data_IF_724538758133
#
_entry.id   IF_724538758133
#
_cell.length_a   1.000
_cell.length_b   1.000
_cell.length_c   1.000
_cell.angle_alpha   90.00
_cell.angle_beta   90.00
_cell.angle_gamma   90.00
#
_symmetry.space_group_name_H-M   'P 1'
#
loop_
_entity.id
_entity.type
_entity.pdbx_description
1 polymer ?
#
# COMPACT_ATOMS: atom_id res chain seq x y z
N UNK A 1 -38.01 -0.12 17.10
CA UNK A 1 -36.79 -0.83 17.63
C UNK A 1 -35.93 -2.18 17.20
N UNK A 2 -36.49 -2.08 15.78
CA UNK A 2 -35.70 -3.35 15.20
C UNK A 2 -34.39 -2.52 14.42
N UNK A 3 -34.41 -1.21 13.91
CA UNK A 3 -33.38 -0.51 13.75
C UNK A 3 -32.41 -0.50 14.48
N UNK A 4 -32.77 0.05 15.95
CA UNK A 4 -31.36 -0.49 16.91
C UNK A 4 -30.80 -1.80 16.80
N UNK A 5 -31.00 -2.84 16.86
CA UNK A 5 -30.89 -4.24 17.30
C UNK A 5 -30.07 -4.48 16.19
N UNK A 6 -30.88 -4.39 14.91
CA UNK A 6 -30.02 -4.54 14.08
C UNK A 6 -28.65 -3.88 13.30
N UNK A 7 -28.66 -2.66 13.80
CA UNK A 7 -27.45 -1.77 14.09
C UNK A 7 -25.99 -2.21 15.01
N UNK A 8 -26.43 -2.98 16.35
CA UNK A 8 -25.90 -3.47 17.46
C UNK A 8 -24.66 -4.28 16.69
N UNK A 9 -26.31 -5.67 16.37
CA UNK A 9 -25.94 -6.76 15.71
C UNK A 9 -24.39 -6.69 14.35
N UNK A 10 -24.59 -5.49 13.60
CA UNK A 10 -23.46 -5.16 12.83
C UNK A 10 -21.95 -4.87 13.65
N UNK A 11 -22.19 -3.84 14.47
CA UNK A 11 -21.59 -3.35 15.36
C UNK A 11 -20.99 -4.61 16.08
N UNK A 12 -21.22 -5.69 16.68
CA UNK A 12 -20.79 -6.68 17.29
C UNK A 12 -20.00 -7.38 16.14
N UNK A 13 -20.73 -8.41 14.83
CA UNK A 13 -20.30 -8.51 13.36
C UNK A 13 -19.07 -7.48 13.01
N UNK A 14 -18.94 -6.84 13.01
CA UNK A 14 -17.51 -5.62 13.15
C UNK A 14 -16.74 -5.56 14.09
N UNK A 15 -16.64 -5.51 14.90
CA UNK A 15 -15.78 -6.06 16.21
C UNK A 15 -15.21 -7.10 16.16
N UNK A 16 -15.81 -8.01 15.94
CA UNK A 16 -15.32 -9.73 16.10
C UNK A 16 -14.32 -9.90 15.05
N UNK A 17 -14.82 -9.43 13.58
CA UNK A 17 -13.75 -9.48 12.36
C UNK A 17 -13.01 -8.53 12.89
N UNK A 18 -12.71 -7.60 13.37
CA UNK A 18 -11.23 -7.00 13.60
C UNK A 18 -10.87 -7.54 14.70
N UNK A 19 -11.32 -8.10 15.95
CA UNK A 19 -10.36 -8.26 17.11
C UNK A 19 -9.64 -9.50 16.19
N UNK A 20 -10.64 -10.97 15.70
CA UNK A 20 -10.17 -11.84 14.86
C UNK A 20 -9.12 -11.40 14.16
N UNK A 21 -9.09 -10.69 13.40
CA UNK A 21 -7.97 -10.06 12.28
C UNK A 21 -6.97 -9.63 13.12
N UNK A 22 -6.95 -9.07 14.16
CA UNK A 22 -5.48 -8.22 15.20
C UNK A 22 -5.43 -9.38 15.64
N UNK A 23 -5.71 -10.63 16.11
CA UNK A 23 -5.50 -11.93 16.77
C UNK A 23 -4.36 -12.52 15.69
N UNK A 24 -5.19 -12.55 14.62
CA UNK A 24 -3.89 -12.91 13.36
C UNK A 24 -2.94 -12.61 13.81
N UNK A 25 -3.22 -10.79 13.25
CA UNK A 25 -1.64 -10.21 12.74
C UNK A 25 -0.94 -10.64 14.05
N UNK A 26 -1.51 -10.61 15.35
CA UNK A 26 -0.47 -10.45 16.46
C UNK A 26 0.27 -11.94 16.61
N UNK A 27 -0.46 -12.59 16.38
CA UNK A 27 -0.01 -14.14 16.00
C UNK A 27 1.21 -14.71 14.95
N UNK A 28 0.63 -13.95 13.94
CA UNK A 28 1.75 -13.57 12.42
C UNK A 28 3.00 -12.83 13.00
N UNK A 29 2.69 -11.70 13.39
CA UNK A 29 4.53 -11.21 13.57
C UNK A 29 5.14 -12.01 14.82
N UNK A 30 4.26 -12.24 15.83
CA UNK A 30 4.95 -13.27 17.29
C UNK A 30 5.94 -14.31 16.49
N UNK A 31 5.07 -15.29 15.75
CA UNK A 31 6.16 -15.38 14.83
C UNK A 31 6.73 -15.94 13.59
N UNK A 32 6.96 -14.15 13.39
CA UNK A 32 8.15 -13.80 13.10
C UNK A 32 9.45 -13.36 13.60
N UNK A 33 8.97 -12.88 14.97
CA UNK A 33 10.24 -11.91 15.89
C UNK A 33 10.71 -13.97 16.05
N UNK A 34 9.67 -14.98 16.71
CA UNK A 34 10.57 -16.23 17.11
C UNK A 34 11.20 -16.60 15.32
N UNK A 35 11.18 -16.44 14.48
CA UNK A 35 11.89 -17.34 13.65
C UNK A 35 13.11 -17.00 13.51
N UNK A 36 14.47 -17.78 13.04
CA UNK A 36 15.63 -17.29 13.30
C UNK A 36 16.01 -16.36 11.97
N UNK A 37 15.27 -16.19 11.07
CA UNK A 37 14.97 -15.97 9.59
C UNK A 37 16.44 -16.36 8.55
N UNK A 38 15.63 -16.54 7.65
CA UNK A 38 16.24 -16.87 6.35
C UNK A 38 15.03 -17.42 5.27
N UNK A 39 15.75 -17.05 3.78
CA UNK A 39 14.95 -17.23 2.60
C UNK A 39 14.28 -18.46 3.23
N UNK A 40 14.15 -19.73 3.58
CA UNK A 40 13.64 -20.94 3.84
C UNK A 40 12.52 -21.34 4.96
N UNK A 41 13.14 -20.10 5.64
CA UNK A 41 12.21 -20.02 7.28
C UNK A 41 10.83 -20.51 7.02
N UNK A 42 10.02 -20.91 8.07
CA UNK A 42 8.66 -20.80 8.38
C UNK A 42 8.88 -19.20 9.18
N UNK A 43 7.52 -18.58 8.40
CA UNK A 43 7.56 -16.94 8.85
C UNK A 43 8.54 -16.22 8.62
N UNK A 44 9.41 -15.93 7.37
CA UNK A 44 9.97 -15.09 7.05
C UNK A 44 9.70 -14.16 7.35
N UNK A 45 10.47 -13.00 7.57
CA UNK A 45 10.37 -11.69 7.47
C UNK A 45 11.35 -10.58 7.70
N UNK A 46 11.24 -9.13 7.54
CA UNK A 46 12.22 -8.16 8.09
C UNK A 46 12.65 -8.03 9.27
N UNK A 47 11.19 -8.31 9.99
CA UNK A 47 11.01 -8.21 11.40
C UNK A 47 12.04 -8.32 12.23
N UNK A 48 12.85 -9.49 12.24
CA UNK A 48 14.15 -9.53 13.21
C UNK A 48 14.95 -8.78 12.69
N UNK A 49 15.45 -7.99 11.72
CA UNK A 49 16.31 -7.30 11.35
C UNK A 49 15.89 -5.90 11.76
N UNK A 50 14.81 -5.30 11.53
CA UNK A 50 14.62 -4.61 12.43
C UNK A 50 14.64 -3.78 13.94
N UNK A 51 14.18 -5.35 14.57
CA UNK A 51 14.39 -5.36 16.20
C UNK A 51 16.17 -4.86 16.50
N UNK A 52 17.09 -6.34 15.31
CA UNK A 52 17.88 -5.95 16.39
C UNK A 52 18.52 -4.54 15.90
N UNK A 53 18.26 -3.87 14.85
CA UNK A 53 18.59 -2.86 14.85
C UNK A 53 18.51 -1.83 15.49
N UNK A 54 16.96 -2.09 16.39
CA UNK A 54 16.23 -1.11 17.51
C UNK A 54 17.56 -1.42 18.95
N UNK A 55 17.40 -2.86 19.03
CA UNK A 55 18.19 -2.76 19.97
C UNK A 55 19.86 -2.20 19.87
N UNK A 56 20.52 -2.41 18.77
CA UNK A 56 21.63 -1.41 18.49
C UNK A 56 21.60 0.05 19.02
N UNK A 57 20.43 0.69 18.87
CA UNK A 57 20.46 1.73 18.83
C UNK A 57 20.44 2.54 17.48
N UNK A 58 20.58 1.98 16.76
CA UNK A 58 20.85 2.48 15.21
C UNK A 58 19.25 2.78 14.59
N UNK A 59 19.28 3.93 14.80
CA UNK A 59 17.90 5.04 14.09
C UNK A 59 17.63 5.11 12.97
N UNK A 60 17.35 4.66 11.88
CA UNK A 60 17.56 4.34 10.45
C UNK A 60 16.13 5.57 9.79
N UNK A 61 14.92 4.93 10.54
CA UNK A 61 13.72 5.41 10.40
C UNK A 61 12.77 5.92 11.43
N UNK A 62 11.40 6.29 11.03
CA UNK A 62 10.54 6.31 12.53
C UNK A 62 10.13 4.46 12.93
N UNK A 63 10.84 3.70 12.20
CA UNK A 63 10.56 2.10 12.43
C UNK A 63 10.94 1.98 13.87
N UNK A 64 12.64 1.78 12.97
CA UNK A 64 13.32 1.99 14.51
C UNK A 64 12.58 2.91 16.01
N UNK A 65 12.33 3.95 16.07
CA UNK A 65 11.46 4.45 17.10
C UNK A 65 10.53 3.94 17.95
N UNK A 66 9.94 3.09 17.18
CA UNK A 66 8.91 2.66 17.54
C UNK A 66 8.29 1.34 17.98
N UNK A 67 9.68 0.57 17.33
CA UNK A 67 10.00 -0.79 17.77
C UNK A 67 11.01 -0.89 18.88
N UNK A 68 11.79 -0.52 18.82
CA UNK A 68 12.47 -0.05 20.66
C UNK A 68 12.19 0.00 21.56
N UNK A 69 10.94 1.15 21.88
CA UNK A 69 10.22 0.94 23.01
C UNK A 69 9.26 0.45 23.14
N UNK A 70 8.42 -0.12 21.49
CA UNK A 70 7.46 -0.73 22.27
C UNK A 70 8.60 -3.00 22.44
N UNK A 71 9.17 -2.69 22.65
CA UNK A 71 10.05 -4.15 22.11
C UNK A 71 10.55 -4.05 24.19
N UNK A 72 10.64 -3.16 24.28
CA UNK A 72 11.23 -2.43 26.28
C UNK A 72 10.04 -2.60 27.12
N UNK A 73 9.03 -2.25 26.40
CA UNK A 73 7.26 -1.96 27.42
C UNK A 73 6.91 -3.76 27.12
N UNK A 74 7.04 -4.51 26.18
CA UNK A 74 6.50 -6.06 26.20
C UNK A 74 7.11 -6.81 25.43
N UNK A 75 8.21 -7.04 25.11
CA UNK A 75 9.19 -8.09 24.23
C UNK A 75 8.32 -7.92 23.14
N UNK A 76 8.86 -9.24 22.34
CA UNK A 76 8.33 -9.83 21.25
C UNK A 76 6.82 -9.07 20.91
N UNK A 77 5.60 -9.45 22.36
CA UNK A 77 4.80 -9.27 21.99
C UNK A 77 4.20 -7.39 22.00
N UNK A 78 5.05 -6.85 22.50
CA UNK A 78 4.46 -5.60 22.40
C UNK A 78 5.06 -4.93 20.90
N UNK A 79 6.06 -5.47 20.04
CA UNK A 79 5.87 -5.13 18.80
C UNK A 79 4.74 -6.10 17.62
N UNK A 80 4.40 -7.19 18.12
CA UNK A 80 3.42 -7.75 17.38
C UNK A 80 1.94 -7.02 17.21
N UNK A 81 1.78 -6.48 18.49
CA UNK A 81 0.16 -5.99 19.05
C UNK A 81 1.04 -4.86 18.43
N UNK A 82 2.00 -3.94 18.02
CA UNK A 82 2.35 -2.63 17.38
C UNK A 82 1.87 -2.62 16.11
N UNK A 83 2.80 -3.99 15.53
CA UNK A 83 1.98 -3.91 13.93
C UNK A 83 0.74 -4.45 13.73
N UNK A 84 -0.13 -4.63 14.06
CA UNK A 84 -1.25 -5.41 14.86
C UNK A 84 -2.26 -3.79 14.20
N UNK A 85 -1.74 -3.08 15.40
CA UNK A 85 -2.82 -1.77 15.14
C UNK A 85 -2.29 -1.18 13.98
N UNK A 86 -0.94 -1.52 13.69
CA UNK A 86 -0.85 -0.01 12.37
C UNK A 86 -1.70 -1.12 10.99
N UNK A 87 -1.86 -2.61 10.99
CA UNK A 87 -2.60 -3.07 10.21
C UNK A 87 -4.36 -2.67 10.37
N UNK A 88 -4.65 -2.61 11.63
CA UNK A 88 -6.20 -1.85 11.67
C UNK A 88 -6.37 -0.74 11.66
N UNK A 89 -5.39 0.29 11.85
CA UNK A 89 -5.38 1.67 11.18
C UNK A 89 -5.14 1.60 10.29
N UNK A 90 -4.59 1.06 8.71
CA UNK A 90 -4.76 0.76 7.37
C UNK A 90 -6.26 0.46 6.96
N UNK A 91 -6.79 -0.76 7.85
CA UNK A 91 -8.22 -0.90 7.56
C UNK A 91 -9.22 0.42 7.77
N UNK A 92 -8.91 1.06 9.03
CA UNK A 92 -9.82 1.99 9.48
C UNK A 92 -9.49 3.63 8.05
N UNK A 93 -7.96 4.05 7.83
CA UNK A 93 -8.48 4.58 7.07
C UNK A 93 -8.92 4.91 5.72
N UNK A 94 -8.68 3.42 5.41
CA UNK A 94 -9.21 3.21 4.15
C UNK A 94 -10.60 2.89 3.90
N UNK A 95 -11.48 2.85 4.74
CA UNK A 95 -12.97 2.75 5.58
C UNK A 95 -13.37 4.04 5.34
N UNK A 96 -12.40 5.00 6.06
CA UNK A 96 -12.59 6.63 5.67
C UNK A 96 -12.97 7.19 4.24
N UNK A 97 -11.97 6.68 3.69
CA UNK A 97 -11.80 6.86 2.35
C UNK A 97 -12.97 6.23 1.24
N UNK A 98 -13.35 5.42 1.56
CA UNK A 98 -14.84 4.62 0.82
C UNK A 98 -16.22 5.32 1.65
N UNK A 99 -16.02 6.55 2.26
CA UNK A 99 -16.79 7.45 2.40
C UNK A 99 -17.82 8.30 1.41
N UNK A 100 -17.21 8.38 0.54
CA UNK A 100 -17.38 9.35 -0.93
C UNK A 100 -17.80 7.81 -1.84
N UNK A 101 -17.84 7.07 -1.52
CA UNK A 101 -18.62 5.81 -2.26
C UNK A 101 -19.71 5.02 -1.55
N UNK A 102 -19.81 5.10 -0.45
CA UNK A 102 -20.94 4.98 0.41
C UNK A 102 -21.43 5.54 1.50
N UNK A 103 -21.92 6.40 1.40
CA UNK A 103 -22.27 8.20 2.47
C UNK A 103 -23.10 7.33 3.09
N UNK A 104 -23.93 6.47 2.91
CA UNK A 104 -25.29 6.47 3.33
C UNK A 104 -25.13 4.72 4.29
N UNK A 105 -23.62 4.01 4.15
CA UNK A 105 -23.32 3.12 4.85
C UNK A 105 -22.83 3.49 6.33
N UNK A 106 -23.75 2.64 7.00
CA UNK A 106 -22.38 2.98 8.59
C UNK A 106 -21.54 2.57 8.95
N UNK A 107 -20.93 3.28 9.79
CA UNK A 107 -19.25 2.79 9.85
C UNK A 107 -18.92 1.50 9.80
N UNK A 108 -19.70 0.52 10.76
CA UNK A 108 -19.27 -1.09 10.89
C UNK A 108 -19.39 -1.33 9.72
N UNK A 109 -20.76 -1.49 8.72
CA UNK A 109 -20.20 -1.97 7.41
C UNK A 109 -19.15 -1.36 6.73
N UNK A 110 -18.74 0.02 6.59
CA UNK A 110 -17.39 0.06 5.49
C UNK A 110 -16.11 -0.48 6.54
N UNK A 111 -16.09 -0.51 7.82
CA UNK A 111 -14.83 -0.90 8.25
C UNK A 111 -15.03 -2.91 7.58
N UNK A 112 -16.13 -3.27 7.87
CA UNK A 112 -16.28 -4.87 7.42
C UNK A 112 -16.03 -4.70 5.73
N UNK A 113 -16.24 -3.58 4.80
CA UNK A 113 -15.80 -3.60 3.55
C UNK A 113 -14.85 -3.45 3.32
N UNK A 114 -14.56 -2.78 4.02
CA UNK A 114 -12.52 -2.20 3.76
C UNK A 114 -11.63 -3.42 4.91
N UNK A 115 -11.98 -3.95 5.46
CA UNK A 115 -11.14 -5.37 5.83
C UNK A 115 -11.31 -6.36 4.89
N UNK A 116 -12.39 -6.55 4.00
CA UNK A 116 -12.52 -7.75 3.01
C UNK A 116 -11.64 -7.44 1.96
N UNK A 117 -11.59 -6.11 1.19
CA UNK A 117 -11.05 -5.95 0.38
C UNK A 117 -9.73 -5.77 0.51
N UNK A 118 -9.29 -5.18 1.97
CA UNK A 118 -7.89 -5.09 2.50
C UNK A 118 -7.07 -6.52 2.32
N UNK A 119 -8.10 -7.83 2.20
CA UNK A 119 -7.18 -9.07 2.41
C UNK A 119 -7.18 -9.36 0.96
N UNK A 120 -7.44 -8.82 -0.20
CA UNK A 120 -7.09 -8.76 -1.44
C UNK A 120 -5.62 -9.11 -1.63
N UNK A 121 -5.01 -10.10 -2.37
CA UNK A 121 -3.89 -10.13 -3.08
C UNK A 121 -4.47 -9.90 -5.00
N UNK A 122 -2.74 -10.46 -5.16
CA UNK A 122 -3.01 -10.90 -6.50
C UNK A 122 -3.49 -12.54 -6.94
N UNK A 123 -4.64 -12.51 -8.45
CA UNK A 123 -5.32 -13.29 -8.41
C UNK A 123 -4.24 -14.94 -8.63
N UNK A 124 -5.03 -16.03 -7.85
CA UNK A 124 -4.21 -17.25 -7.68
C UNK A 124 -5.03 -17.78 -9.12
N UNK A 125 -4.18 -18.64 -9.71
CA UNK A 125 -3.61 -19.65 -10.70
C UNK A 125 -3.39 -20.79 -11.05
N UNK A 126 -3.96 -21.94 -11.41
CA UNK A 126 -3.57 -23.21 -11.13
C UNK A 126 -2.35 -23.56 -11.86
N UNK A 127 -2.39 -23.11 -12.46
CA UNK A 127 -0.56 -23.37 -13.06
C UNK A 127 0.55 -22.37 -12.88
N UNK A 128 1.27 -22.40 -11.86
CA UNK A 128 2.09 -21.54 -11.69
C UNK A 128 2.31 -20.19 -10.90
N UNK A 129 3.80 -19.82 -10.63
CA UNK A 129 3.76 -18.39 -10.21
C UNK A 129 3.87 -18.64 -8.63
N UNK A 130 3.94 -17.60 -8.09
CA UNK A 130 4.01 -17.39 -6.55
C UNK A 130 2.92 -16.40 -5.99
N UNK A 131 3.04 -16.51 -5.06
CA UNK A 131 2.08 -15.64 -4.32
C UNK A 131 2.10 -14.30 -4.07
N UNK A 132 3.30 -13.73 -3.83
CA UNK A 132 4.08 -12.53 -3.70
C UNK A 132 4.97 -12.38 -4.77
N UNK A 133 5.92 -13.02 -5.18
CA UNK A 133 6.73 -12.48 -5.66
C UNK A 133 6.58 -12.56 -7.65
N UNK A 134 6.95 -11.45 -8.25
CA UNK A 134 6.41 -10.34 -9.03
C UNK A 134 5.03 -9.70 -9.42
N UNK A 135 4.61 -9.73 -8.26
CA UNK A 135 3.08 -9.07 -8.25
C UNK A 135 3.10 -7.94 -7.71
N UNK A 136 2.45 -7.37 -7.47
CA UNK A 136 1.99 -5.89 -6.57
C UNK A 136 1.09 -6.06 -5.77
N UNK A 137 0.70 -6.53 -4.71
CA UNK A 137 -0.27 -6.33 -3.76
C UNK A 137 -1.05 -5.59 -3.05
N UNK A 138 -2.04 -5.71 -2.35
CA UNK A 138 -2.38 -4.57 -1.40
C UNK A 138 -1.84 -4.87 -0.21
N UNK A 139 -2.35 -5.59 0.62
CA UNK A 139 -1.89 -6.02 1.99
C UNK A 139 -0.35 -7.19 1.84
N UNK A 140 0.77 -6.42 2.87
CA UNK A 140 1.88 -7.14 2.52
C UNK A 140 1.99 -7.37 4.58
N UNK A 141 2.34 -8.34 4.93
CA UNK A 141 2.92 -9.01 6.01
C UNK A 141 3.97 -9.46 6.47
N UNK A 142 5.33 -9.11 5.75
CA UNK A 142 6.42 -9.48 6.07
C UNK A 142 6.93 -8.31 5.61
N UNK A 143 6.78 -6.91 5.56
CA UNK A 143 7.56 -6.06 5.46
C UNK A 143 7.38 -4.87 6.44
N UNK A 144 7.94 -4.34 7.58
CA UNK A 144 7.93 -3.98 8.63
C UNK A 144 7.56 -2.14 8.37
N UNK A 145 8.64 -1.76 7.13
CA UNK A 145 8.40 -0.53 6.68
C UNK A 145 6.97 -0.31 5.99
N UNK A 146 6.92 -1.26 5.40
CA UNK A 146 5.64 -0.76 4.60
C UNK A 146 4.32 -1.12 5.20
N UNK A 147 4.20 -2.17 6.30
CA UNK A 147 3.09 -1.84 7.35
C UNK A 147 2.58 -0.90 7.78
N UNK A 148 3.96 -0.06 8.49
CA UNK A 148 3.86 1.34 8.99
C UNK A 148 3.26 2.43 8.22
N UNK A 149 4.62 2.38 7.27
CA UNK A 149 4.05 3.50 6.17
C UNK A 149 2.74 3.83 5.79
N UNK A 150 1.86 2.29 5.30
CA UNK A 150 0.66 2.08 4.53
C UNK A 150 -0.54 3.03 4.98
N UNK A 151 -1.18 3.00 6.74
CA UNK A 151 -2.36 4.16 7.00
C UNK A 151 -1.38 5.49 6.72
N UNK A 152 -0.13 5.74 6.87
CA UNK A 152 0.22 7.25 6.53
C UNK A 152 0.31 7.74 5.48
N UNK A 153 0.58 6.78 4.49
CA UNK A 153 0.13 6.62 2.58
C UNK A 153 -1.12 7.45 2.89
N UNK A 154 -1.67 6.25 2.84
CA UNK A 154 -3.06 6.39 2.51
C UNK A 154 -3.92 7.78 2.71
N UNK A 155 -3.22 8.23 4.47
CA UNK A 155 -3.96 9.47 4.97
C UNK A 155 -3.45 10.81 4.11
N UNK A 156 -1.98 10.80 3.82
CA UNK A 156 -1.57 11.47 2.56
C UNK A 156 -2.10 11.78 1.44
N UNK A 157 -2.55 10.61 0.76
CA UNK A 157 -3.04 10.81 -0.76
C UNK A 157 -4.91 11.52 -0.29
N UNK A 158 -5.43 10.81 0.77
CA UNK A 158 -6.68 11.95 1.34
C UNK A 158 -6.77 12.83 1.39
N UNK A 159 -5.71 13.29 2.05
CA UNK A 159 -5.55 14.70 2.42
C UNK A 159 -5.56 15.79 1.31
N UNK A 160 -4.22 15.05 0.24
CA UNK A 160 -3.68 15.66 -1.17
C UNK A 160 -5.31 15.75 -1.31
N UNK A 161 -5.98 14.44 -1.76
CA UNK A 161 -7.07 15.12 -2.83
C UNK A 161 -8.12 15.75 -2.08
N UNK A 162 -8.16 16.38 -0.91
CA UNK A 162 -9.00 17.23 -0.14
C UNK A 162 -8.24 18.64 -0.83
N UNK A 163 -7.25 19.18 -0.62
CA UNK A 163 -6.65 19.90 -0.75
C UNK A 163 -6.19 20.55 -2.45
N UNK A 164 -5.98 19.67 -3.06
CA UNK A 164 -5.90 19.78 -4.71
C UNK A 164 -7.18 20.23 -5.35
N UNK A 165 -8.31 20.66 -5.18
CA UNK A 165 -9.38 21.31 -5.71
C UNK A 165 -9.32 22.66 -5.38
N UNK A 166 -9.05 23.66 -3.73
CA UNK A 166 -8.52 24.11 -3.65
C UNK A 166 -7.37 25.41 -4.19
N UNK A 167 -6.66 24.56 -4.69
CA UNK A 167 -5.49 25.30 -5.24
C UNK A 167 -5.72 26.33 -6.29
N UNK A 168 -6.91 26.15 -6.87
CA UNK A 168 -7.34 27.52 -7.90
C UNK A 168 -7.85 28.50 -7.60
N UNK A 169 -8.64 28.03 -6.25
CA UNK A 169 -9.08 29.26 -5.74
C UNK A 169 -9.05 29.95 -5.15
N UNK A 170 -8.80 29.27 -3.25
CA UNK A 170 -8.27 29.80 -2.49
C UNK A 170 -7.93 28.91 -1.45
N UNK A 171 -6.45 28.45 -1.46
CA UNK A 171 -5.29 27.63 -0.83
C UNK A 171 -6.02 27.32 0.37
N UNK A 172 -6.47 26.30 1.00
CA UNK A 172 -6.57 25.90 2.61
C UNK A 172 -5.67 25.38 3.08
N UNK A 173 -4.96 26.37 3.32
CA UNK A 173 -3.19 26.17 4.40
C UNK A 173 -3.19 25.51 5.06
N UNK A 174 -4.59 25.33 5.68
CA UNK A 174 -4.54 24.40 7.05
C UNK A 174 -4.43 22.87 6.59
N UNK A 175 -5.39 22.37 5.75
CA UNK A 175 -5.59 21.56 5.16
C UNK A 175 -4.06 20.94 3.86
N UNK A 176 -3.15 21.85 3.26
CA UNK A 176 -2.17 21.82 2.94
C UNK A 176 -1.32 21.22 4.25
N UNK A 177 -1.34 22.00 5.25
CA UNK A 177 -0.17 21.64 6.19
C UNK A 177 -0.24 20.39 6.77
N UNK A 178 -1.81 19.98 6.75
CA UNK A 178 -1.95 18.33 7.37
C UNK A 178 -1.57 17.41 6.64
N UNK A 179 -1.83 18.00 4.87
CA UNK A 179 -1.28 16.71 4.45
C UNK A 179 0.50 16.93 4.18
N UNK A 180 0.72 17.78 4.33
CA UNK A 180 2.32 17.97 4.17
C UNK A 180 3.02 17.50 5.21
N UNK A 181 2.74 17.35 6.78
CA UNK A 181 2.81 16.51 7.68
C UNK A 181 2.35 15.06 7.45
N UNK A 182 1.65 15.26 6.59
CA UNK A 182 1.05 13.18 6.81
C UNK A 182 1.86 12.83 5.57
N UNK A 183 2.67 13.27 4.30
CA UNK A 183 3.72 13.13 3.49
C UNK A 183 4.68 13.08 4.36
N UNK A 184 5.27 13.42 4.69
CA UNK A 184 6.48 13.57 5.28
C UNK A 184 6.49 12.71 6.46
N UNK A 185 5.38 12.33 7.37
CA UNK A 185 5.55 11.19 8.33
C UNK A 185 5.50 9.94 7.30
N UNK A 186 4.80 9.74 5.99
CA UNK A 186 4.66 8.58 5.42
C UNK A 186 6.14 8.24 5.38
N UNK A 187 6.58 8.88 4.59
CA UNK A 187 8.43 9.39 4.51
C UNK A 187 9.04 9.12 5.22
N UNK A 188 8.86 9.14 6.42
CA UNK A 188 9.65 9.18 7.55
C UNK A 188 9.90 7.15 7.56
N UNK A 189 8.74 6.19 7.44
CA UNK A 189 8.53 5.26 7.65
C UNK A 189 9.54 4.45 6.53
N UNK A 190 8.97 5.02 5.82
CA UNK A 190 9.42 4.57 3.88
C UNK A 190 9.68 5.67 2.80
N UNK A 191 10.63 5.76 2.10
CA UNK A 191 10.69 6.73 1.23
C UNK A 191 9.34 6.52 -0.11
N UNK A 192 8.95 5.30 -0.34
CA UNK A 192 8.68 4.85 -1.46
C UNK A 192 7.38 5.30 -1.84
N UNK A 193 6.54 5.59 -1.27
CA UNK A 193 5.53 6.87 -1.65
C UNK A 193 6.01 8.30 -2.04
N UNK A 194 7.11 8.87 -1.69
CA UNK A 194 7.55 10.32 -1.85
C UNK A 194 8.10 10.18 -3.15
N UNK A 195 8.81 9.06 -3.66
CA UNK A 195 9.85 9.25 -4.73
C UNK A 195 8.42 8.85 -6.28
N UNK A 196 7.86 8.19 -5.83
CA UNK A 196 6.66 8.49 -7.12
C UNK A 196 5.52 9.29 -6.86
N UNK A 197 5.20 10.14 -5.71
CA UNK A 197 4.34 10.97 -5.68
C UNK A 197 4.77 12.58 -6.11
N UNK A 198 6.47 12.43 -5.67
CA UNK A 198 7.13 13.93 -6.25
C UNK A 198 6.80 13.97 -7.81
N UNK A 199 7.63 13.09 -8.20
CA UNK A 199 6.97 13.32 -10.24
C UNK A 199 6.13 13.36 -10.59
N UNK A 200 5.37 12.67 -10.11
CA UNK A 200 3.53 12.72 -10.89
C UNK A 200 2.63 14.22 -10.22
N UNK A 201 3.35 14.14 -8.61
CA UNK A 201 2.98 16.29 -8.45
C UNK A 201 3.21 17.44 -9.31
N UNK A 202 4.75 16.75 -9.87
CA UNK A 202 5.53 17.81 -10.68
C UNK A 202 4.58 18.00 -11.88
N UNK A 203 4.27 16.68 -12.50
CA UNK A 203 3.35 16.74 -13.71
C UNK A 203 2.41 17.52 -13.77
N UNK A 204 1.38 16.67 -12.47
CA UNK A 204 0.42 17.21 -12.68
C UNK A 204 0.25 19.03 -12.63
N UNK A 205 1.57 19.38 -11.99
CA UNK A 205 1.47 21.29 -11.85
C UNK A 205 2.08 21.87 -12.92
N UNK A 206 2.75 21.31 -13.90
CA UNK A 206 3.40 21.23 -15.32
C UNK A 206 1.75 21.74 -16.19
N UNK A 207 1.10 20.20 -16.43
CA UNK A 207 -0.13 20.16 -16.55
C UNK A 207 -1.24 21.44 -16.14
N UNK A 208 -1.22 21.80 -15.36
CA UNK A 208 -2.14 22.96 -14.21
C UNK A 208 -1.33 24.26 -14.89
N UNK A 209 -0.10 24.72 -14.59
CA UNK A 209 0.26 25.76 -15.42
C UNK A 209 0.27 26.25 -16.39
N UNK A 210 0.52 25.08 -17.82
CA UNK A 210 0.12 25.42 -18.98
C UNK A 210 -1.48 25.60 -19.60
N UNK A 211 -2.34 24.27 -18.72
CA UNK A 211 -3.83 24.82 -18.71
C UNK A 211 -4.23 26.49 -18.13
N UNK A 212 -3.98 26.53 -17.22
CA UNK A 212 -4.35 27.58 -16.57
C UNK A 212 -3.13 29.34 -16.94
N UNK A 213 -2.12 29.15 -17.80
CA UNK A 213 -1.41 30.06 -18.23
C UNK A 213 -1.10 31.15 -17.23
N UNK A 214 -0.18 30.31 -16.11
CA UNK A 214 0.24 30.17 -14.73
C UNK A 214 -0.52 30.91 -13.68
N UNK A 215 -2.25 31.09 -14.02
CA UNK A 215 -2.67 32.07 -13.03
C UNK A 215 -2.68 31.76 -11.87
N UNK A 216 -2.47 30.57 -11.47
CA UNK A 216 -2.67 29.73 -10.32
C UNK A 216 -0.72 30.00 -9.66
N UNK A 217 -0.27 30.30 -10.39
CA UNK A 217 1.46 29.86 -9.78
C UNK A 217 2.10 29.83 -8.77
N UNK A 218 1.45 31.09 -7.49
CA UNK A 218 1.53 31.08 -6.24
C UNK A 218 1.51 29.36 -5.50
N UNK A 219 0.06 29.56 -5.66
CA UNK A 219 -1.17 27.79 -5.49
C UNK A 219 0.02 27.14 -5.94
N UNK A 220 0.39 26.99 -7.28
CA UNK A 220 1.14 25.37 -7.42
C UNK A 220 2.63 26.08 -7.10
N UNK A 221 3.43 26.83 -7.10
CA UNK A 221 4.54 26.40 -5.96
C UNK A 221 4.30 26.23 -4.26
N UNK A 222 3.30 26.73 -4.10
CA UNK A 222 3.52 26.42 -2.39
C UNK A 222 3.00 24.89 -2.58
N UNK A 223 2.38 24.06 -3.37
CA UNK A 223 1.86 23.12 -3.61
C UNK A 223 3.26 21.79 -3.85
N UNK A 224 4.23 22.59 -4.96
CA UNK A 224 5.04 22.12 -4.94
C UNK A 224 6.22 21.80 -3.86
N UNK A 225 6.20 23.03 -2.99
CA UNK A 225 7.03 23.36 -1.72
C UNK A 225 6.38 22.12 -0.73
N UNK A 226 5.23 21.24 -1.29
CA UNK A 226 5.25 20.06 0.04
C UNK A 226 6.15 18.85 0.11
N UNK A 227 6.35 18.35 -1.10
CA UNK A 227 7.38 17.64 -1.26
C UNK A 227 9.06 17.92 -0.49
N UNK A 228 9.26 19.03 -0.35
CA UNK A 228 10.64 19.20 0.04
C UNK A 228 10.58 18.85 1.40
N UNK A 229 9.95 19.16 2.48
CA UNK A 229 10.05 17.87 4.19
C UNK A 229 10.26 16.42 3.69
N UNK A 230 9.75 16.27 2.98
CA UNK A 230 9.63 14.55 2.48
C UNK A 230 11.11 14.15 1.72
N UNK A 231 11.60 14.83 0.60
CA UNK A 231 12.61 14.99 0.34
C UNK A 231 14.05 15.06 0.80
N UNK A 232 14.16 16.03 2.06
CA UNK A 232 15.37 16.53 2.46
C UNK A 232 14.95 15.16 4.03
N UNK A 233 13.96 14.97 4.32
CA UNK A 233 14.15 13.79 5.28
C UNK A 233 14.96 12.27 4.36
N UNK A 234 14.59 11.94 3.27
CA UNK A 234 15.04 11.05 2.81
C UNK A 234 16.57 11.35 2.31
N UNK A 235 17.59 12.85 1.92
CA UNK A 235 18.57 12.86 1.82
C UNK A 235 19.30 12.79 3.10
N UNK A 236 18.66 13.50 4.62
CA UNK A 236 19.14 12.63 6.02
C UNK A 236 19.05 11.06 6.52
N UNK A 237 18.34 10.46 6.03
CA UNK A 237 18.04 9.05 6.04
C UNK A 237 19.42 8.32 5.23
N UNK A 238 19.59 8.85 4.01
CA UNK A 238 19.97 8.15 3.00
C UNK A 238 22.28 8.37 3.23
N UNK A 239 22.12 9.73 3.75
CA UNK A 239 23.53 10.32 4.40
C UNK A 239 23.99 10.40 5.26
N UNK A 240 23.01 10.11 6.22
CA UNK A 240 23.35 10.12 7.99
C UNK A 240 23.20 9.40 8.45
N UNK A 241 21.92 8.36 8.48
CA UNK A 241 21.93 7.01 9.10
C UNK A 241 22.45 5.50 8.43
N UNK A 242 22.45 6.08 7.08
CA UNK A 242 22.96 4.84 6.32
C UNK A 242 24.55 5.07 6.21
N UNK A 243 25.02 6.20 6.59
CA UNK A 243 26.72 6.25 5.74
C UNK A 243 27.51 5.40 6.84
N UNK A 244 27.51 5.12 7.71
CA UNK A 244 27.98 3.66 8.58
C UNK A 244 27.83 2.43 7.47
N UNK A 245 27.04 1.82 6.71
CA UNK A 245 27.47 1.21 5.90
C UNK A 245 28.30 1.47 4.50
N UNK A 246 28.88 2.29 4.49
CA UNK A 246 30.15 2.50 3.49
C UNK A 246 29.78 2.56 1.95
N UNK A 247 28.59 1.95 1.64
CA UNK A 247 27.54 2.28 0.68
C UNK A 247 26.40 3.40 0.32
N UNK A 248 26.74 4.71 -0.28
CA UNK A 248 26.15 5.39 -0.58
C UNK A 248 24.98 4.48 -1.45
N UNK A 249 23.73 5.31 -1.17
CA UNK A 249 22.61 4.78 -1.98
C UNK A 249 22.87 5.43 -3.21
N UNK A 250 22.90 4.91 -4.21
CA UNK A 250 23.15 4.97 -6.08
C UNK A 250 22.38 4.60 -6.35
N UNK A 251 21.62 5.55 -7.49
CA UNK A 251 20.46 4.81 -8.29
C UNK A 251 20.88 4.75 -9.93
N UNK A 252 20.74 3.30 -10.30
CA UNK A 252 21.31 3.55 -11.87
C UNK A 252 20.53 2.91 -12.83
N UNK A 253 20.31 3.39 -14.31
CA UNK A 253 19.41 3.11 -14.91
C UNK A 253 19.56 1.48 -15.23
N UNK A 254 18.53 1.39 -15.55
CA UNK A 254 18.34 -0.72 -16.04
C UNK A 254 17.68 -0.58 -17.11
N UNK A 255 17.76 -1.65 -18.40
CA UNK A 255 17.11 -2.18 -19.06
C UNK A 255 15.39 -2.53 -18.81
N UNK A 256 14.44 -1.87 -19.47
CA UNK A 256 12.62 -2.25 -18.69
C UNK A 256 12.83 -3.54 -18.63
N UNK A 257 11.85 -4.05 -17.46
CA UNK A 257 12.05 -5.31 -16.88
C UNK A 257 13.50 -6.10 -16.78
N UNK A 258 14.93 -5.60 -16.57
CA UNK A 258 15.95 -6.32 -16.54
C UNK A 258 16.16 -6.80 -14.87
N UNK A 259 15.64 -5.64 -14.12
CA UNK A 259 15.98 -6.05 -12.71
C UNK A 259 14.87 -7.03 -12.30
N UNK A 260 13.90 -7.14 -12.65
CA UNK A 260 12.56 -7.71 -12.72
C UNK A 260 12.58 -9.40 -12.74
N UNK A 261 13.43 -9.08 -14.04
CA UNK A 261 14.07 -10.72 -14.30
C UNK A 261 14.83 -10.95 -13.43
N UNK A 262 16.28 -10.36 -13.37
CA UNK A 262 16.51 -10.65 -12.49
C UNK A 262 16.45 -10.96 -10.95
N UNK A 263 15.63 -10.18 -10.48
CA UNK A 263 14.69 -10.99 -9.20
C UNK A 263 13.99 -11.80 -8.87
N UNK A 264 13.39 -12.27 -10.26
CA UNK A 264 11.83 -13.16 -10.34
C UNK A 264 11.94 -14.18 -11.48
N UNK A 265 12.89 -14.02 -12.08
CA UNK A 265 13.24 -15.13 -13.17
C UNK A 265 12.79 -14.32 -14.79
N UNK A 266 12.55 -14.90 -15.54
CA UNK A 266 12.19 -14.58 -17.11
C UNK A 266 10.72 -14.73 -16.87
N UNK A 267 10.18 -14.64 -18.26
CA UNK A 267 8.33 -13.97 -18.57
C UNK A 267 7.49 -15.40 -17.99
N UNK A 268 8.26 -16.44 -17.23
CA UNK A 268 7.58 -17.56 -17.01
C UNK A 268 6.65 -16.89 -15.74
N UNK A 269 5.96 -17.71 -15.11
CA UNK A 269 4.88 -17.60 -13.95
C UNK A 269 5.34 -16.86 -13.14
N UNK A 270 6.11 -15.93 -12.48
CA UNK A 270 6.61 -15.16 -11.60
C UNK A 270 6.89 -13.30 -11.96
N UNK A 271 7.11 -13.17 -13.45
CA UNK A 271 7.84 -12.48 -14.06
C UNK A 271 6.59 -11.20 -14.47
N UNK A 272 6.15 -11.18 -15.75
CA UNK A 272 5.12 -10.59 -16.07
C UNK A 272 3.76 -10.66 -15.77
N UNK A 273 3.55 -12.27 -15.50
CA UNK A 273 2.28 -12.95 -15.49
C UNK A 273 1.74 -12.57 -14.02
N UNK A 274 2.86 -12.22 -13.54
CA UNK A 274 2.31 -11.90 -11.35
C UNK A 274 2.20 -10.51 -11.73
N UNK A 275 2.50 -9.63 -12.17
CA UNK A 275 2.38 -8.28 -12.80
C UNK A 275 0.72 -8.34 -13.20
N UNK A 276 0.37 -9.00 -13.90
CA UNK A 276 -0.90 -9.48 -14.84
C UNK A 276 -2.05 -9.88 -13.76
N UNK A 277 -1.62 -10.49 -13.12
CA UNK A 277 -2.71 -11.32 -11.73
C UNK A 277 -2.95 -10.09 -11.03
N UNK A 278 -2.26 -9.47 -10.44
CA UNK A 278 -2.27 -7.97 -9.69
C UNK A 278 -3.53 -7.31 -10.24
N UNK A 279 -3.61 -7.25 -11.39
CA UNK A 279 -4.46 -5.94 -12.43
C UNK A 279 -5.74 -6.28 -13.06
N UNK A 280 -6.16 -7.74 -12.09
CA UNK A 280 -7.61 -7.96 -13.05
C UNK A 280 -8.78 -7.89 -12.67
N UNK A 281 -8.77 -6.87 -11.74
CA UNK A 281 -10.06 -6.40 -10.69
C UNK A 281 -9.71 -4.53 -11.39
N UNK A 282 -9.07 -3.96 -11.48
CA UNK A 282 -8.59 -2.96 -11.88
C UNK A 282 -9.00 -2.80 -12.90
N UNK A 283 -8.23 -3.35 -13.84
CA UNK A 283 -8.33 -3.54 -15.37
C UNK A 283 -10.22 -3.56 -15.36
N UNK A 284 -10.42 -4.24 -15.09
CA UNK A 284 -11.73 -5.00 -15.49
C UNK A 284 -12.88 -3.59 -14.79
N UNK A 285 -11.99 -2.40 -13.66
CA UNK A 285 -13.17 -1.33 -13.31
C UNK A 285 -12.42 -0.35 -14.43
N UNK A 286 -11.38 -0.35 -15.11
CA UNK A 286 -11.04 0.74 -15.45
C UNK A 286 -11.65 0.22 -17.27
N UNK A 287 -11.65 -0.50 -17.68
CA UNK A 287 -12.68 -1.08 -19.28
C UNK A 287 -14.08 -1.27 -18.92
N UNK A 288 -14.56 -1.43 -17.97
CA UNK A 288 -16.27 -1.97 -18.01
C UNK A 288 -16.75 -0.74 -17.64
N UNK A 289 -16.48 -0.01 -16.74
CA UNK A 289 -16.84 0.86 -15.66
C UNK A 289 -16.70 2.13 -16.20
N UNK A 290 -15.42 2.29 -17.38
CA UNK A 290 -14.58 3.17 -18.18
C UNK A 290 -15.03 4.54 -17.60
N UNK A 291 -16.16 5.29 -18.15
CA UNK A 291 -16.80 6.96 -18.16
C UNK A 291 -16.39 6.90 -16.53
N UNK A 292 -16.89 6.14 -15.58
CA UNK A 292 -17.04 6.35 -14.22
C UNK A 292 -15.64 6.50 -13.46
N UNK A 293 -15.06 5.46 -14.01
CA UNK A 293 -13.66 5.65 -13.64
C UNK A 293 -12.93 7.15 -14.02
N UNK A 294 -12.69 6.77 -15.62
CA UNK A 294 -11.81 7.89 -16.33
C UNK A 294 -11.94 9.71 -15.88
N UNK A 295 -13.75 9.75 -15.60
CA UNK A 295 -13.79 11.08 -15.07
C UNK A 295 -13.90 11.61 -13.85
N UNK A 296 -13.08 10.53 -12.63
CA UNK A 296 -12.66 10.83 -11.50
C UNK A 296 -11.49 11.06 -11.54
N UNK A 297 -11.12 12.48 -10.52
CA UNK A 297 -9.46 13.09 -10.52
C UNK A 297 -8.67 12.10 -9.93
N UNK A 298 -9.30 11.52 -8.72
CA UNK A 298 -8.96 10.59 -7.70
C UNK A 298 -8.23 9.40 -8.46
N UNK A 299 -9.31 8.72 -8.95
CA UNK A 299 -8.78 7.75 -9.96
C UNK A 299 -7.78 7.83 -10.91
N UNK A 300 -7.63 8.85 -11.51
CA UNK A 300 -6.59 9.10 -12.78
C UNK A 300 -5.24 9.42 -11.89
N UNK A 301 -5.49 9.87 -10.74
CA UNK A 301 -4.14 10.68 -10.19
C UNK A 301 -3.75 9.52 -9.90
N UNK A 302 -4.56 8.75 -8.93
CA UNK A 302 -3.70 7.17 -8.23
C UNK A 302 -3.13 5.93 -9.55
N UNK A 303 -3.52 6.40 -10.32
CA UNK A 303 -3.08 5.40 -11.90
C UNK A 303 -2.00 6.17 -12.00
N UNK A 304 -1.84 7.40 -12.29
CA UNK A 304 -0.70 8.00 -12.70
C UNK A 304 -0.02 7.84 -11.68
N UNK A 305 0.07 7.99 -10.58
CA UNK A 305 0.93 7.64 -9.23
C UNK A 305 1.56 6.17 -9.20
N UNK A 306 0.59 5.37 -9.21
CA UNK A 306 1.18 4.05 -9.87
C UNK A 306 2.20 4.01 -11.04
N UNK A 307 1.98 4.28 -12.11
CA UNK A 307 1.90 3.86 -13.58
C UNK A 307 3.54 4.84 -13.09
N UNK A 308 4.19 5.60 -12.32
CA UNK A 308 5.42 6.38 -12.37
C UNK A 308 5.73 5.74 -11.65
N UNK A 309 5.37 5.06 -10.36
CA UNK A 309 6.53 3.90 -9.51
C UNK A 309 6.46 2.74 -10.07
N UNK A 310 5.42 2.25 -10.67
CA UNK A 310 6.00 0.92 -11.76
C UNK A 310 7.02 1.63 -12.42
N UNK A 311 6.93 2.56 -13.34
CA UNK A 311 7.81 3.40 -14.23
C UNK A 311 9.64 2.86 -13.43
N UNK A 312 9.63 3.89 -12.47
CA UNK A 312 10.98 3.88 -11.63
C UNK A 312 11.37 2.15 -11.20
N UNK A 313 10.47 1.37 -10.74
CA UNK A 313 10.17 0.04 -10.39
C UNK A 313 11.49 -0.52 -11.49
N UNK A 314 11.00 -0.22 -12.74
CA UNK A 314 11.51 -1.19 -14.12
C UNK A 314 12.69 -0.42 -14.83
N UNK A 315 12.68 0.81 -14.33
CA UNK A 315 14.05 1.43 -15.00
C UNK A 315 15.34 1.78 -14.01
N UNK A 316 14.92 2.12 -12.78
CA UNK A 316 15.83 2.09 -11.83
C UNK A 316 16.43 1.26 -11.04
N UNK A 317 17.26 0.94 -10.30
CA UNK A 317 17.86 0.05 -9.73
C UNK A 317 18.75 0.71 -8.23
N UNK A 318 18.74 0.17 -7.28
CA UNK A 318 19.99 0.59 -6.55
C UNK A 318 21.17 0.20 -6.54
N UNK A 319 22.49 0.23 -6.50
CA UNK A 319 23.79 -0.21 -6.74
C UNK A 319 24.28 -0.77 -5.41
N UNK A 320 25.09 -1.76 -6.18
CA UNK A 320 25.78 -2.38 -4.92
C UNK A 320 25.19 -3.62 -4.17
N UNK A 321 25.26 -3.95 -3.54
CA UNK A 321 24.68 -5.40 -2.50
C UNK A 321 23.02 -5.25 -2.54
N UNK A 322 22.98 -4.08 -2.85
CA UNK A 322 21.14 -3.16 -2.53
C UNK A 322 20.33 -3.53 -3.77
N UNK A 323 21.03 -4.08 -4.63
CA UNK A 323 20.79 -4.48 -6.23
C UNK A 323 19.44 -5.51 -5.87
N UNK A 324 19.81 -6.28 -4.92
CA UNK A 324 19.22 -7.56 -4.91
C UNK A 324 17.89 -7.67 -3.58
N UNK A 325 17.66 -6.04 -3.01
CA UNK A 325 16.75 -5.90 -1.34
C UNK A 325 15.46 -5.21 -2.30
N UNK A 326 15.16 -5.20 -3.53
CA UNK A 326 13.91 -4.65 -4.43
C UNK A 326 13.70 -3.45 -4.19
N UNK A 327 14.21 -2.70 -3.22
CA UNK A 327 13.58 -0.95 -2.63
C UNK A 327 12.92 -0.29 -3.42
N UNK A 328 12.80 -0.23 -4.47
CA UNK A 328 12.40 0.59 -5.62
C UNK A 328 10.73 -0.23 -5.72
N UNK A 329 10.63 -1.49 -5.68
CA UNK A 329 9.51 -2.22 -5.89
C UNK A 329 8.52 -1.99 -4.76
N UNK A 330 8.99 -1.41 -3.49
CA UNK A 330 7.75 -0.67 -2.92
C UNK A 330 6.61 0.32 -2.87
N UNK A 331 7.30 0.78 -3.77
CA UNK A 331 6.47 2.18 -4.33
C UNK A 331 5.54 1.29 -5.12
N UNK A 332 5.53 1.08 -6.63
CA UNK A 332 4.62 0.24 -7.09
C UNK A 332 3.61 -0.43 -5.74
N UNK A 333 4.22 -1.21 -4.81
CA UNK A 333 2.98 -2.11 -3.84
C UNK A 333 1.74 -0.70 -3.06
N UNK A 334 2.80 0.35 -2.91
CA UNK A 334 2.02 1.50 -1.99
C UNK A 334 1.13 1.92 -2.94
N UNK A 335 1.54 2.69 -4.59
CA UNK A 335 0.86 3.19 -4.68
C UNK A 335 -0.62 2.22 -5.80
N UNK A 336 -0.30 1.16 -6.35
CA UNK A 336 -0.86 0.23 -6.48
C UNK A 336 -2.61 0.33 -5.18
N UNK A 337 -1.92 0.26 -3.85
CA UNK A 337 -2.97 -0.14 -2.91
C UNK A 337 -3.61 1.18 -2.67
N UNK A 338 -3.04 2.36 -3.14
CA UNK A 338 -4.01 3.57 -2.93
C UNK A 338 -4.79 3.71 -4.29
N UNK A 339 -4.77 3.33 -5.58
CA UNK A 339 -5.24 2.92 -6.88
C UNK A 339 -6.30 1.70 -6.65
N UNK A 340 -6.36 0.88 -5.65
CA UNK A 340 -6.75 -0.52 -5.35
C UNK A 340 -7.87 0.57 -4.64
N UNK A 341 -8.22 1.02 -3.66
CA UNK A 341 -9.08 1.97 -2.90
C UNK A 341 -9.56 3.02 -3.71
N UNK A 342 -9.35 3.81 -5.39
CA UNK A 342 -10.44 4.25 -5.71
C UNK A 342 -11.14 3.70 -6.61
N UNK A 343 -9.86 2.48 -7.34
CA UNK A 343 -10.73 1.43 -7.97
C UNK A 343 -12.43 0.95 -7.48
N UNK A 344 -12.24 0.37 -6.05
CA UNK A 344 -13.11 0.02 -5.29
C UNK A 344 -14.29 1.13 -5.03
N UNK A 345 -13.75 2.14 -5.31
CA UNK A 345 -14.56 3.45 -4.45
C UNK A 345 -15.40 3.46 -5.82
N UNK A 346 -15.07 3.10 -7.53
CA UNK A 346 -15.80 3.52 -8.35
C UNK A 346 -16.69 2.31 -8.11
N UNK A 347 -16.34 1.12 -8.20
CA UNK A 347 -17.28 -0.59 -7.94
C UNK A 347 -18.48 -0.38 -7.67
N UNK A 348 -18.17 0.45 -5.79
CA UNK A 348 -19.34 0.51 -5.23
C UNK A 348 -20.46 1.49 -5.15
N UNK A 349 -19.73 2.65 -5.94
CA UNK A 349 -20.51 3.36 -5.82
C UNK A 349 -21.60 3.46 -7.19
N UNK A 350 -20.88 2.24 -8.09
CA UNK A 350 -21.82 2.04 -9.14
C UNK A 350 -22.71 0.84 -9.17
N UNK A 351 -22.08 0.09 -8.33
CA UNK A 351 -23.07 -0.98 -7.77
C UNK A 351 -24.46 -0.28 -6.50
N UNK A 352 -23.68 0.98 -5.66
CA UNK A 352 -24.72 1.55 -5.32
C UNK A 352 -26.01 2.10 -6.12
N UNK A 353 -25.43 3.22 -7.17
CA UNK A 353 -26.39 3.99 -7.87
C UNK A 353 -26.95 2.97 -9.27
N UNK A 354 -26.35 1.63 -9.23
CA UNK A 354 -26.98 1.03 -10.31
C UNK A 354 -27.16 1.63 -11.75
N UNK A 355 -25.90 2.38 -11.85
CA UNK A 355 -25.87 3.40 -13.18
C UNK A 355 -25.36 2.32 -14.35
N UNK A 356 -24.61 1.40 -13.80
CA UNK A 356 -23.94 0.62 -14.81
C UNK A 356 -24.69 -0.92 -15.17
N UNK A 357 -24.55 -1.46 -15.78
CA UNK A 357 -24.79 -2.77 -17.03
C UNK A 357 -24.60 -4.01 -15.44
N UNK A 358 -25.57 -4.46 -15.29
CA UNK A 358 -25.50 -5.34 -14.14
C UNK A 358 -24.42 -6.76 -14.94
N UNK A 359 -24.23 -6.66 -15.47
CA UNK A 359 -22.80 -7.39 -16.42
C UNK A 359 -21.95 -7.38 -15.86
N UNK A 360 -21.72 -5.93 -16.59
CA UNK A 360 -20.44 -5.50 -16.18
C UNK A 360 -19.75 -5.36 -14.51
N UNK A 361 -20.75 -5.20 -13.66
CA UNK A 361 -21.18 -5.13 -12.42
C UNK A 361 -20.39 -6.36 -12.17
N UNK A 362 -20.95 -7.62 -12.37
CA UNK A 362 -20.91 -8.90 -12.24
C UNK A 362 -19.58 -9.25 -12.52
N UNK A 363 -18.66 -8.97 -13.28
CA UNK A 363 -17.60 -9.40 -13.98
C UNK A 363 -16.77 -8.40 -12.46
N UNK A 364 -16.75 -7.44 -12.63
CA UNK A 364 -16.10 -6.25 -11.50
C UNK A 364 -15.97 -7.09 -10.30
N UNK A 365 -17.26 -7.86 -9.61
CA UNK A 365 -17.61 -8.52 -8.58
C UNK A 365 -16.88 -9.94 -8.45
N UNK A 366 -16.87 -10.70 -9.79
CA UNK A 366 -16.18 -11.75 -9.34
C UNK A 366 -14.52 -11.83 -9.43
N UNK A 367 -14.28 -10.71 -10.46
CA UNK A 367 -12.79 -10.28 -10.36
C UNK A 367 -12.14 -9.97 -8.84
N UNK A 368 -13.01 -9.02 -8.18
CA UNK A 368 -13.06 -8.56 -6.60
C UNK A 368 -12.70 -9.84 -5.56
N UNK A 369 -14.02 -10.67 -5.99
CA UNK A 369 -14.01 -11.97 -5.06
C UNK A 369 -12.89 -12.68 -5.50
N UNK A 370 -11.98 -13.06 -6.48
CA UNK A 370 -11.31 -13.82 -6.74
C UNK A 370 -9.97 -13.35 -6.09
N UNK A 371 -9.37 -11.59 -5.93
CA UNK A 371 -8.48 -11.36 -5.56
C UNK A 371 -8.68 -11.33 -3.75
N UNK A 372 -9.99 -11.54 -3.67
CA UNK A 372 -10.18 -11.84 -1.97
C UNK A 372 -10.12 -13.22 -1.66
N UNK A 373 -10.57 -14.20 -2.48
CA UNK A 373 -10.51 -15.44 -1.90
C UNK A 373 -8.78 -15.43 -2.05
N UNK A 374 -8.32 -15.20 -3.03
CA UNK A 374 -6.45 -15.06 -3.28
C UNK A 374 -5.61 -14.83 -1.82
N UNK A 375 -6.14 -13.72 -1.68
CA UNK A 375 -5.98 -13.39 0.07
C UNK A 375 -6.07 -13.91 1.19
N UNK A 376 -7.60 -14.44 1.36
CA UNK A 376 -7.52 -15.13 2.49
C UNK A 376 -6.73 -16.58 1.89
N UNK A 377 -6.69 -17.20 1.26
CA UNK A 377 -5.61 -18.62 0.88
C UNK A 377 -4.64 -17.73 1.56
N UNK A 378 -3.92 -16.87 0.78
CA UNK A 378 -1.97 -16.29 1.40
C UNK A 378 -2.53 -16.26 2.48
N UNK A 379 -3.41 -16.02 3.16
CA UNK A 379 -2.88 -15.24 4.88
C UNK A 379 -2.91 -16.15 5.87
N UNK A 380 -3.72 -17.59 4.90
CA UNK A 380 -4.30 -18.71 5.93
C UNK A 380 -2.95 -19.87 5.89
N UNK A 381 -2.12 -19.60 4.62
CA UNK A 381 -1.11 -20.22 4.53
C UNK A 381 0.28 -19.61 4.96
N UNK A 382 0.21 -18.09 5.37
CA UNK A 382 1.61 -17.50 6.15
C UNK A 382 0.95 -18.04 7.82
N UNK A 383 -0.36 -17.80 8.33
CA UNK A 383 -0.43 -18.42 9.29
C UNK A 383 -0.08 -20.23 9.88
N UNK A 384 0.13 -20.59 8.84
CA UNK A 384 0.28 -21.87 9.10
C UNK A 384 2.29 -22.09 8.95
N UNK A 385 2.83 -21.23 8.75
CA UNK A 385 3.99 -20.90 8.89
C UNK A 385 5.01 -21.60 7.42
N UNK A 386 4.13 -21.06 6.19
CA UNK A 386 4.40 -20.98 5.30
C UNK A 386 5.30 -19.67 4.69
N UNK A 387 6.11 -19.59 4.16
CA UNK A 387 7.05 -18.59 3.61
C UNK A 387 6.39 -17.74 2.34
N UNK A 388 6.40 -16.43 2.81
CA UNK A 388 5.70 -15.67 1.01
C UNK A 388 6.54 -16.21 -0.19
N UNK A 389 7.60 -16.89 0.09
CA UNK A 389 8.35 -17.00 -1.24
C UNK A 389 8.28 -18.27 -1.74
N UNK A 390 7.02 -18.84 -1.45
CA UNK A 390 6.95 -20.28 -1.58
C UNK A 390 6.10 -20.20 -3.32
N UNK A 391 6.64 -21.18 -4.20
CA UNK A 391 5.53 -21.31 -5.16
C UNK A 391 4.33 -22.19 -5.27
N UNK A 392 2.95 -21.22 -5.04
CA UNK A 392 1.97 -21.61 -5.84
C UNK A 392 1.48 -23.63 -5.52
N UNK A 393 2.25 -23.86 -6.58
CA UNK A 393 2.28 -25.25 -7.02
C UNK A 393 2.75 -26.19 -5.70
N UNK A 394 3.56 -25.71 -4.82
CA UNK A 394 4.30 -26.79 -3.78
C UNK A 394 3.18 -26.94 -2.30
N UNK A 395 2.59 -25.57 -2.79
CA UNK A 395 1.41 -25.58 -1.24
C UNK A 395 0.17 -26.71 -1.67
N UNK A 396 0.32 -28.28 -1.42
CA UNK A 396 -1.14 -29.07 -1.05
C UNK A 396 -2.00 -28.26 -0.17
N UNK A 397 -3.08 -27.74 -0.33
CA UNK A 397 -3.98 -27.16 0.24
C UNK A 397 -4.89 -28.43 0.60
N UNK A 398 -5.05 -29.02 0.12
CA UNK A 398 -5.57 -30.46 0.95
C UNK A 398 -4.95 -31.59 1.58
#
# INVERSE_FOLDING_TARGET
MARNKSRRLLWAVCLAALAAFAAAMVWLHYQQLCSPGGGSDPYTSDLGMHLAFAQRGMVYSTVSLLIGPAYALAGRIGIAVLLAAFHLAAVAVFACGLRTALPDAPRPARLLVSLVVNLATAVWMPRGGYWYQGTVGGTIYHNTTYIMLAPFALLAMLAFYRVWPTMRDDLDLRSYAVYTVLLTVATSFKASLIFAFAPALLVLLIADFVRTRAKNLKNEIIMGCSVFPGVALCFIQANVLFAEEGSGIRLIFTVPFGHHRMLWGPFNEAGVLGLARSFVFVAAVGLLLGRAAWQRFRYRFSLFTFAVSLAEALLLVESGERLYHANLWWGPFICFWVFWLESVSVFLQQTRTGAAPRWRLAVCAAALAWHIVSGVCFLVMLLQGVSYNVPILTYNLW
#
